data_IF_693040804654
#
_entry.id   IF_693040804654
#
_cell.length_a   1.000
_cell.length_b   1.000
_cell.length_c   1.000
_cell.angle_alpha   90.00
_cell.angle_beta   90.00
_cell.angle_gamma   90.00
#
_symmetry.space_group_name_H-M   'P 1'
#
loop_
_entity.id
_entity.type
_entity.pdbx_description
1 polymer ?
#
# COMPACT_ATOMS: atom_id res chain seq x y z
N UNK A 1 -10.94 -21.14 -0.87
CA UNK A 1 -11.20 -19.69 -1.41
C UNK A 1 -12.55 -19.05 -1.38
N UNK A 2 -12.77 -18.33 -1.50
CA UNK A 2 -14.27 -17.53 -1.63
C UNK A 2 -13.76 -16.61 -2.34
N UNK A 3 -14.50 -16.08 -3.24
CA UNK A 3 -14.73 -15.15 -4.15
C UNK A 3 -14.39 -13.63 -3.57
N UNK A 4 -13.35 -12.83 -3.60
CA UNK A 4 -13.36 -11.62 -2.63
C UNK A 4 -14.77 -10.63 -2.63
N UNK A 5 -15.34 -10.04 -3.82
CA UNK A 5 -15.91 -9.60 -3.93
C UNK A 5 -17.78 -10.06 -3.65
N UNK A 6 -17.72 -11.00 -3.82
CA UNK A 6 -18.87 -11.86 -3.33
C UNK A 6 -19.59 -11.93 -2.07
N UNK A 7 -18.00 -12.13 -1.27
CA UNK A 7 -17.88 -12.41 0.09
C UNK A 7 -17.60 -10.92 0.65
N UNK A 8 -17.49 -9.86 0.30
CA UNK A 8 -18.17 -8.45 0.66
C UNK A 8 -19.09 -8.52 0.33
N UNK A 9 -20.12 -8.55 -0.63
CA UNK A 9 -21.32 -8.16 -1.34
C UNK A 9 -22.35 -8.60 -0.37
N UNK A 10 -22.16 -9.87 0.46
CA UNK A 10 -22.78 -10.89 1.23
C UNK A 10 -22.54 -10.34 2.78
N UNK A 11 -21.47 -9.85 3.20
CA UNK A 11 -20.96 -9.68 4.60
C UNK A 11 -21.40 -8.06 4.74
N UNK A 12 -21.01 -7.67 3.55
CA UNK A 12 -21.28 -6.33 4.38
C UNK A 12 -21.97 -5.56 2.58
N UNK A 13 -23.27 -5.82 2.51
CA UNK A 13 -24.53 -5.45 1.38
C UNK A 13 -24.90 -3.93 0.66
N UNK A 14 -24.44 -3.51 -0.07
CA UNK A 14 -24.86 -2.58 -0.90
C UNK A 14 -26.08 -1.75 -0.32
N UNK A 15 -27.20 -2.49 -0.27
CA UNK A 15 -28.50 -2.03 -0.05
C UNK A 15 -29.43 -2.47 1.20
N UNK A 16 -28.20 -2.52 2.48
CA UNK A 16 -28.02 -3.17 3.67
C UNK A 16 -27.42 -2.87 4.74
N UNK A 17 -27.14 -3.59 5.87
CA UNK A 17 -26.47 -3.38 6.78
C UNK A 17 -25.50 -4.31 6.96
N UNK A 18 -23.99 -4.32 7.23
CA UNK A 18 -23.17 -5.19 8.07
C UNK A 18 -24.07 -6.41 8.91
N UNK A 19 -23.75 -7.34 8.15
CA UNK A 19 -24.56 -9.17 8.85
C UNK A 19 -22.89 -9.87 9.40
N UNK A 20 -21.99 -9.20 9.35
CA UNK A 20 -20.47 -10.01 10.03
C UNK A 20 -20.72 -10.10 11.49
N UNK A 21 -21.07 -10.84 11.81
CA UNK A 21 -21.33 -10.55 13.58
C UNK A 21 -19.40 -11.09 14.30
N UNK A 22 -18.71 -11.38 13.52
CA UNK A 22 -17.23 -11.09 14.46
C UNK A 22 -16.57 -9.40 14.10
N UNK A 23 -17.36 -8.64 13.10
CA UNK A 23 -17.03 -7.06 12.91
C UNK A 23 -17.92 -6.78 13.69
N UNK A 24 -17.56 -6.24 15.30
CA UNK A 24 -18.39 -5.91 16.03
C UNK A 24 -18.15 -4.08 15.92
N UNK A 25 -17.41 -3.63 15.14
CA UNK A 25 -17.32 -2.42 15.05
C UNK A 25 -18.72 -1.97 13.46
N UNK A 26 -18.36 -2.74 12.85
CA UNK A 26 -18.87 -2.62 11.54
C UNK A 26 -20.83 -3.16 11.34
N UNK A 27 -20.95 -3.94 12.64
CA UNK A 27 -22.05 -4.72 12.60
C UNK A 27 -23.37 -3.90 12.56
N UNK A 28 -24.68 -4.38 11.59
CA UNK A 28 -25.60 -3.21 11.80
C UNK A 28 -25.12 -2.08 11.05
N UNK A 29 -24.44 -1.46 10.62
CA UNK A 29 -24.16 0.13 9.79
C UNK A 29 -23.95 -0.48 8.33
N UNK A 30 -24.71 0.18 7.60
CA UNK A 30 -24.39 0.73 6.38
C UNK A 30 -23.38 1.13 6.09
N UNK A 31 -23.22 0.81 4.09
CA UNK A 31 -21.36 0.93 4.11
C UNK A 31 -21.02 2.39 4.34
N UNK A 32 -21.87 3.70 4.09
CA UNK A 32 -21.88 4.72 4.34
C UNK A 32 -21.26 5.09 5.55
N UNK A 33 -21.77 4.24 6.58
CA UNK A 33 -21.09 4.94 7.61
C UNK A 33 -19.83 3.89 8.39
N UNK A 34 -19.45 3.31 7.18
CA UNK A 34 -18.23 2.35 7.65
C UNK A 34 -17.06 3.32 7.35
N UNK A 35 -16.07 3.29 8.65
CA UNK A 35 -15.19 4.49 8.63
C UNK A 35 -13.58 3.44 8.70
N UNK A 36 -13.74 2.47 9.11
CA UNK A 36 -12.57 1.28 9.39
C UNK A 36 -13.10 -0.07 8.73
N UNK A 37 -12.66 -0.67 7.50
CA UNK A 37 -13.36 -1.59 6.93
C UNK A 37 -11.71 -2.94 7.18
N UNK A 38 -11.90 -3.67 7.92
CA UNK A 38 -11.33 -5.25 8.23
C UNK A 38 -11.86 -6.40 7.39
N UNK A 39 -11.26 -6.79 6.18
CA UNK A 39 -11.58 -7.74 5.74
C UNK A 39 -10.17 -8.48 5.23
N UNK A 40 -9.07 -8.49 6.29
CA UNK A 40 -7.95 -9.61 6.19
C UNK A 40 -7.88 -10.68 6.88
N UNK A 41 -7.01 -11.73 6.58
CA UNK A 41 -7.25 -13.06 6.54
C UNK A 41 -8.90 -14.48 6.57
N UNK A 42 -9.59 -13.91 5.23
CA UNK A 42 -10.96 -14.70 4.86
C UNK A 42 -10.49 -15.18 4.26
N UNK A 43 -9.26 -15.47 3.94
CA UNK A 43 -9.18 -16.60 2.41
C UNK A 43 -10.22 -15.79 1.06
N UNK A 44 -9.67 -14.88 1.10
CA UNK A 44 -10.55 -14.37 -0.45
C UNK A 44 -9.42 -14.03 -1.16
N UNK A 45 -9.91 -14.78 -2.36
CA UNK A 45 -9.43 -14.64 -4.02
C UNK A 45 -10.08 -13.49 -4.96
N UNK A 46 -9.51 -13.30 -6.08
CA UNK A 46 -9.90 -12.72 -7.13
C UNK A 46 -10.08 -11.20 -6.63
N UNK A 47 -10.44 -10.77 -7.62
CA UNK A 47 -10.17 -9.19 -7.77
C UNK A 47 -11.62 -8.50 -6.41
N UNK A 48 -11.19 -7.60 -5.93
CA UNK A 48 -11.59 -6.92 -4.91
C UNK A 48 -12.10 -5.50 -5.57
N UNK A 49 -13.55 -4.80 -5.78
CA UNK A 49 -13.68 -3.26 -5.33
C UNK A 49 -14.35 -3.01 -4.46
N UNK A 50 -14.32 -1.59 -4.25
CA UNK A 50 -14.90 -1.33 -3.14
C UNK A 50 -15.59 -0.14 -3.83
N UNK A 51 -15.07 0.39 -4.93
CA UNK A 51 -16.16 1.56 -5.84
C UNK A 51 -16.46 2.52 -4.81
N UNK A 52 -17.14 3.54 -5.00
CA UNK A 52 -17.69 4.76 -4.67
C UNK A 52 -18.77 4.03 -3.13
N UNK A 53 -19.12 2.83 -2.72
CA UNK A 53 -19.84 2.30 -1.61
C UNK A 53 -19.66 3.12 -0.32
N UNK A 54 -18.16 2.85 -0.21
CA UNK A 54 -17.35 3.49 1.20
C UNK A 54 -17.06 4.67 1.41
N UNK A 55 -18.14 5.82 1.36
CA UNK A 55 -17.45 7.32 1.34
C UNK A 55 -16.63 7.84 2.27
N UNK A 56 -16.95 6.74 3.66
CA UNK A 56 -16.49 7.57 4.76
C UNK A 56 -15.25 7.24 4.83
N UNK A 57 -14.65 5.86 4.35
CA UNK A 57 -13.71 5.11 4.85
C UNK A 57 -12.16 5.55 4.61
N UNK A 58 -11.48 5.66 5.94
CA UNK A 58 -10.28 6.22 6.24
C UNK A 58 -9.76 5.18 6.20
N UNK A 59 -9.92 3.83 6.93
CA UNK A 59 -8.70 2.24 6.52
C UNK A 59 -9.44 1.36 6.03
N UNK A 60 -8.88 1.33 5.26
CA UNK A 60 -8.82 -0.12 4.58
C UNK A 60 -7.59 -1.40 4.85
N UNK A 61 -8.32 -2.56 5.29
CA UNK A 61 -7.07 -3.47 5.57
C UNK A 61 -7.35 -5.29 4.65
N UNK A 62 -6.91 -5.40 3.83
CA UNK A 62 -7.25 -6.54 2.84
C UNK A 62 -6.16 -7.47 3.00
N UNK A 63 -5.36 -7.29 3.91
CA UNK A 63 -3.76 -8.16 4.00
C UNK A 63 -4.59 -9.76 4.55
N UNK A 64 -3.18 -10.67 4.27
CA UNK A 64 -3.37 -11.90 4.29
C UNK A 64 -4.67 -12.44 3.25
N UNK A 65 -4.86 -12.20 2.16
CA UNK A 65 -5.67 -12.94 1.45
C UNK A 65 -5.11 -13.68 0.16
N UNK A 66 -5.80 -13.59 -0.85
CA UNK A 66 -5.20 -14.03 -1.92
C UNK A 66 -5.70 -13.05 -3.50
N UNK A 67 -5.80 -12.37 -3.45
CA UNK A 67 -6.40 -11.02 -4.00
C UNK A 67 -5.46 -11.12 -5.25
N UNK A 68 -6.19 -10.68 -6.10
CA UNK A 68 -5.18 -10.64 -7.52
C UNK A 68 -5.00 -9.37 -8.63
N UNK A 69 -5.78 -8.64 -7.95
CA UNK A 69 -6.19 -7.57 -8.09
C UNK A 69 -6.98 -6.43 -7.21
N UNK A 70 -7.05 -5.18 -7.06
CA UNK A 70 -8.03 -4.00 -6.49
C UNK A 70 -8.29 -3.14 -7.76
N UNK A 71 -9.67 -2.80 -7.38
CA UNK A 71 -10.29 -1.49 -8.20
C UNK A 71 -10.64 -0.74 -6.96
N UNK A 72 -10.45 0.53 -7.27
CA UNK A 72 -10.63 1.72 -6.35
C UNK A 72 -11.55 2.67 -7.35
N UNK A 73 -12.28 3.11 -6.63
CA UNK A 73 -13.15 4.34 -7.20
C UNK A 73 -12.40 5.91 -6.17
N UNK A 74 -13.41 6.76 -6.25
CA UNK A 74 -13.41 7.94 -5.22
C UNK A 74 -13.45 7.77 -4.10
N UNK A 75 -12.41 7.58 -3.00
CA UNK A 75 -12.47 7.02 -1.39
C UNK A 75 -11.56 8.59 -1.27
N UNK A 76 -12.46 9.59 -1.03
CA UNK A 76 -12.07 11.28 -0.78
C UNK A 76 -11.62 10.97 0.55
N UNK A 77 -11.76 10.13 1.55
CA UNK A 77 -11.08 10.74 2.39
C UNK A 77 -10.38 9.20 3.49
N UNK A 78 -9.89 8.75 2.40
CA UNK A 78 -9.21 7.27 2.66
C UNK A 78 -7.45 7.84 2.96
N UNK A 79 -7.17 7.40 4.31
CA UNK A 79 -5.73 7.47 5.26
C UNK A 79 -4.95 6.47 4.94
N UNK A 80 -5.19 5.49 4.72
CA UNK A 80 -4.47 3.77 5.58
C UNK A 80 -4.85 3.04 4.29
N UNK A 81 -4.07 2.36 3.66
CA UNK A 81 -4.19 0.90 2.91
C UNK A 81 -3.49 -0.16 3.60
N UNK A 82 -3.56 -0.87 4.16
CA UNK A 82 -2.86 -2.85 3.93
C UNK A 82 -3.16 -3.62 3.55
N UNK A 83 -2.78 -3.84 1.98
CA UNK A 83 -2.90 -4.94 0.98
C UNK A 83 -1.88 -5.68 1.53
N UNK A 84 -1.08 -6.15 1.94
CA UNK A 84 0.05 -6.85 2.34
C UNK A 84 -0.49 -8.31 2.58
N UNK A 85 0.57 -9.43 1.85
CA UNK A 85 0.40 -10.87 2.05
C UNK A 85 -0.73 -11.22 1.13
N UNK A 86 -0.79 -10.98 -0.24
CA UNK A 86 -1.46 -11.25 -1.02
C UNK A 86 -0.80 -11.89 -2.75
N UNK A 87 -1.44 -11.68 -3.89
CA UNK A 87 -1.14 -11.97 -5.18
C UNK A 87 -1.48 -11.34 -6.29
N UNK A 88 -1.10 -9.81 -5.28
CA UNK A 88 -1.41 -8.57 -6.37
C UNK A 88 -0.14 -8.43 -7.63
N UNK A 89 -0.55 -8.10 -9.10
CA UNK A 89 0.25 -7.87 -9.85
C UNK A 89 -0.10 -6.92 -10.85
N UNK A 90 1.00 -6.53 -11.75
CA UNK A 90 1.14 -5.42 -11.97
C UNK A 90 2.06 -4.70 -12.45
N UNK A 91 2.26 -3.62 -13.40
CA UNK A 91 3.08 -2.63 -13.28
C UNK A 91 2.45 -0.82 -12.94
N UNK A 92 1.44 -0.80 -13.09
CA UNK A 92 0.16 0.30 -13.05
C UNK A 92 -0.47 0.48 -11.75
N UNK A 93 -0.16 -0.68 -10.77
CA UNK A 93 -1.58 0.00 -9.66
C UNK A 93 -2.16 1.14 -9.89
N UNK A 94 -2.88 1.36 -10.21
CA UNK A 94 -3.15 2.88 -9.75
C UNK A 94 -4.21 2.66 -8.20
N UNK A 95 -3.60 4.07 -7.49
CA UNK A 95 -4.26 3.54 -6.49
C UNK A 95 -5.46 4.61 -6.07
N UNK A 96 -6.25 4.39 -5.03
CA UNK A 96 -7.57 5.08 -5.02
C UNK A 96 -7.08 7.08 -5.05
N UNK A 97 -8.05 7.50 -6.01
CA UNK A 97 -8.12 9.07 -6.26
C UNK A 97 -7.97 9.74 -4.98
N UNK A 98 -7.28 9.88 -3.42
CA UNK A 98 -7.11 10.01 -2.31
C UNK A 98 -6.22 11.10 -1.94
N UNK A 99 -6.64 12.42 -1.73
CA UNK A 99 -5.55 13.19 -1.31
C UNK A 99 -5.27 13.25 0.19
N UNK A 100 -5.79 12.59 1.03
CA UNK A 100 -5.77 11.87 1.97
C UNK A 100 -4.71 10.70 2.91
N UNK A 101 -4.18 9.81 1.71
CA UNK A 101 -3.40 8.68 2.16
C UNK A 101 -2.05 9.30 2.57
N UNK A 102 -2.07 8.32 3.65
CA UNK A 102 -0.68 8.59 4.91
C UNK A 102 0.18 7.52 4.73
N UNK A 103 -0.71 6.36 4.68
CA UNK A 103 -0.04 4.75 5.17
C UNK A 103 -0.37 4.11 3.69
N UNK A 104 0.86 3.19 3.29
CA UNK A 104 0.65 2.28 2.22
C UNK A 104 1.22 0.82 2.80
N UNK A 105 0.66 -0.26 2.54
CA UNK A 105 1.40 -1.06 2.85
C UNK A 105 0.82 -2.24 1.64
N UNK A 106 2.34 -2.44 0.71
CA UNK A 106 1.88 -3.63 -0.22
C UNK A 106 2.55 -4.56 -0.13
N UNK A 107 3.73 -4.43 0.94
CA UNK A 107 4.64 -5.66 1.19
C UNK A 107 4.15 -7.26 0.95
N UNK A 108 4.74 -7.94 0.51
CA UNK A 108 4.90 -9.22 0.04
C UNK A 108 3.57 -9.64 -0.68
N UNK A 109 3.77 -9.17 -2.28
CA UNK A 109 3.00 -9.17 -3.10
C UNK A 109 3.58 -9.80 -4.96
N UNK A 110 3.35 -9.00 -5.73
CA UNK A 110 3.89 -9.30 -7.37
C UNK A 110 4.12 -8.18 -7.69
N UNK A 111 4.11 -7.15 -7.06
CA UNK A 111 3.41 -5.75 -7.90
C UNK A 111 5.21 -5.52 -8.49
N UNK A 112 5.18 -4.62 -9.86
CA UNK A 112 6.33 -4.36 -10.09
C UNK A 112 6.31 -2.82 -10.49
N UNK A 113 4.95 -2.01 -9.97
CA UNK A 113 5.21 -1.01 -10.77
C UNK A 113 3.64 0.11 -9.93
N UNK A 114 3.53 1.32 -9.52
CA UNK A 114 2.70 2.24 -8.88
C UNK A 114 2.76 3.38 -10.02
N UNK A 115 1.83 4.02 -9.86
CA UNK A 115 1.66 5.79 -10.01
C UNK A 115 1.83 6.66 -8.80
N UNK A 116 2.27 6.78 -8.37
CA UNK A 116 2.00 7.35 -6.96
C UNK A 116 2.14 9.07 -6.85
N UNK A 117 1.11 9.94 -7.00
CA UNK A 117 0.99 10.68 -6.63
C UNK A 117 -0.44 10.86 -4.69
N UNK A 118 0.81 10.79 -4.18
CA UNK A 118 0.61 10.68 -2.57
C UNK A 118 1.13 11.76 -2.19
N UNK A 119 1.19 13.30 -2.15
CA UNK A 119 1.96 13.99 -1.58
C UNK A 119 1.95 13.99 0.25
N UNK A 120 0.70 13.87 0.58
CA UNK A 120 0.86 13.04 1.96
C UNK A 120 1.08 11.97 2.51
N UNK A 121 1.62 11.22 1.97
CA UNK A 121 2.61 9.72 2.21
C UNK A 121 3.30 10.12 2.90
N UNK A 122 3.72 9.18 4.42
CA UNK A 122 4.20 9.60 5.57
C UNK A 122 4.99 7.72 5.89
N UNK A 123 4.34 6.67 5.13
CA UNK A 123 4.49 5.50 5.35
C UNK A 123 4.88 4.72 4.04
N UNK A 124 5.39 4.36 3.77
CA UNK A 124 5.56 3.40 2.56
C UNK A 124 6.06 2.22 2.51
N UNK A 125 5.45 0.59 2.37
CA UNK A 125 5.73 -0.73 2.91
C UNK A 125 5.67 -1.04 1.56
N UNK A 126 6.86 -1.84 0.43
CA UNK A 126 6.77 -2.39 -1.00
C UNK A 126 7.93 -3.89 -0.70
N UNK A 127 8.15 -4.36 0.75
CA UNK A 127 8.72 -5.79 0.96
C UNK A 127 8.72 -6.89 -0.04
N UNK A 128 9.55 -7.07 -0.46
CA UNK A 128 9.26 -8.12 -1.30
C UNK A 128 7.90 -8.14 -2.15
N UNK A 129 8.59 -7.55 -3.28
CA UNK A 129 7.55 -7.37 -4.43
C UNK A 129 8.84 -7.42 -5.58
N UNK A 130 8.51 -6.62 -7.07
CA UNK A 130 9.03 -7.49 -8.18
C UNK A 130 9.61 -5.62 -8.87
N UNK A 131 9.30 -4.31 -7.40
CA UNK A 131 9.71 -3.56 -8.27
C UNK A 131 11.35 -3.28 -8.57
N UNK A 132 11.78 -2.98 -10.37
CA UNK A 132 12.92 -2.60 -11.10
C UNK A 132 12.72 -0.78 -10.48
N UNK A 133 12.17 -0.45 -10.99
CA UNK A 133 12.22 1.54 -10.82
C UNK A 133 11.25 1.75 -9.65
N UNK A 134 11.81 2.22 -8.53
CA UNK A 134 10.88 3.09 -7.58
C UNK A 134 11.40 4.70 -7.59
N UNK A 135 9.78 5.38 -8.19
CA UNK A 135 10.02 6.97 -8.33
C UNK A 135 9.07 7.48 -7.37
N UNK A 136 9.66 8.40 -6.43
CA UNK A 136 9.45 9.14 -4.79
C UNK A 136 9.50 10.32 -4.95
N UNK A 137 9.16 11.13 -6.25
CA UNK A 137 9.38 12.62 -6.72
C UNK A 137 8.20 13.26 -5.62
N UNK A 138 7.27 12.69 -6.25
CA UNK A 138 6.21 13.47 -5.18
C UNK A 138 5.52 12.90 -3.34
N UNK A 139 6.91 13.12 -2.65
CA UNK A 139 6.47 12.52 -1.34
C UNK A 139 7.31 12.93 -0.83
N UNK A 140 6.95 14.33 -0.05
CA UNK A 140 7.93 15.01 0.42
C UNK A 140 7.99 15.08 1.74
N UNK A 141 6.55 14.19 2.25
CA UNK A 141 6.55 14.03 3.67
C UNK A 141 6.88 12.74 4.39
N UNK A 142 7.32 11.73 3.35
CA UNK A 142 7.43 10.38 3.62
C UNK A 142 8.91 10.31 4.49
N UNK A 143 8.39 9.42 5.76
CA UNK A 143 9.35 9.59 7.10
C UNK A 143 9.97 7.87 6.80
N UNK A 144 8.82 6.85 6.33
CA UNK A 144 9.70 5.53 6.84
C UNK A 144 9.39 5.19 4.76
N UNK A 145 10.24 4.25 4.38
CA UNK A 145 10.16 3.57 3.76
C UNK A 145 10.65 2.31 3.71
N UNK A 146 10.24 1.02 3.30
CA UNK A 146 10.52 0.29 2.92
C UNK A 146 10.31 -0.63 1.89
N UNK A 147 11.95 -0.91 1.19
CA UNK A 147 11.66 -1.88 -0.25
C UNK A 147 12.53 -2.81 -0.79
N UNK A 148 12.78 -3.38 0.56
CA UNK A 148 13.72 -4.59 1.19
C UNK A 148 13.19 -5.82 0.23
N UNK A 149 14.40 -6.45 -0.76
CA UNK A 149 13.84 -7.86 -1.47
C UNK A 149 12.89 -7.21 -2.82
N UNK A 150 13.09 -6.34 -3.37
CA UNK A 150 12.83 -6.19 -4.53
C UNK A 150 14.02 -5.89 -5.52
N UNK A 151 14.01 -6.09 -6.73
CA UNK A 151 14.99 -6.04 -7.96
C UNK A 151 15.19 -4.86 -8.37
N UNK A 152 15.36 -3.63 -7.03
CA UNK A 152 14.94 -1.95 -7.53
C UNK A 152 16.61 -1.98 -8.30
N UNK A 153 16.88 -1.16 -9.50
CA UNK A 153 17.83 -0.54 -9.68
C UNK A 153 18.09 1.09 -9.82
N UNK A 154 16.75 1.32 -9.82
CA UNK A 154 16.57 3.16 -10.20
C UNK A 154 15.38 3.31 -8.63
N UNK A 155 15.76 4.56 -8.01
CA UNK A 155 15.21 4.97 -6.71
C UNK A 155 15.21 6.26 -6.70
N UNK A 156 14.52 7.33 -6.81
CA UNK A 156 14.24 8.80 -7.40
C UNK A 156 13.96 9.15 -5.44
N UNK A 157 14.40 9.85 -4.79
CA UNK A 157 14.31 10.86 -3.43
C UNK A 157 14.63 11.64 -3.59
N UNK A 158 14.18 12.46 -4.26
CA UNK A 158 14.09 13.90 -4.51
C UNK A 158 13.70 14.65 -3.30
N UNK A 159 13.03 14.82 -2.52
CA UNK A 159 11.81 15.38 -1.76
C UNK A 159 11.76 15.21 -0.31
N UNK A 160 12.28 13.73 0.24
CA UNK A 160 12.09 13.07 1.41
C UNK A 160 13.19 13.43 2.49
N UNK A 161 13.18 14.94 2.49
CA UNK A 161 13.97 15.31 3.94
C UNK A 161 13.25 14.67 5.02
N UNK A 162 12.66 14.15 5.05
CA UNK A 162 11.81 13.97 6.42
C UNK A 162 12.13 12.61 7.37
N UNK A 163 12.48 12.06 5.51
CA UNK A 163 13.00 10.10 6.42
C UNK A 163 13.68 9.80 7.54
N UNK A 164 13.19 9.05 8.29
CA UNK A 164 14.09 8.39 9.59
C UNK A 164 14.68 6.89 9.23
N UNK A 165 13.30 6.43 8.36
CA UNK A 165 13.54 4.80 8.57
C UNK A 165 13.87 4.57 6.49
N UNK A 166 14.88 4.19 6.59
CA UNK A 166 15.02 3.86 5.24
C UNK A 166 15.53 1.89 5.26
N UNK A 167 14.57 1.34 4.50
CA UNK A 167 15.19 -0.25 4.90
C UNK A 167 15.23 -0.63 3.31
N UNK A 168 16.25 -0.84 2.72
CA UNK A 168 15.81 -1.04 1.09
C UNK A 168 17.11 -2.53 1.14
N UNK A 169 17.10 -3.49 2.08
CA UNK A 169 18.37 -4.28 1.81
C UNK A 169 18.05 -5.24 0.95
N UNK A 170 18.85 -5.74 -0.27
CA UNK A 170 18.90 -6.32 -1.28
C UNK A 170 18.54 -6.08 -2.21
N UNK A 171 18.88 -4.26 -2.12
CA UNK A 171 18.28 -3.65 -3.40
C UNK A 171 19.98 -3.41 -4.14
N UNK A 172 19.50 -3.41 -5.07
CA UNK A 172 21.04 -3.04 -5.87
C UNK A 172 20.71 -1.45 -6.75
N UNK A 173 21.54 -0.77 -5.87
CA UNK A 173 21.51 0.73 -6.88
C UNK A 173 23.25 0.56 -7.32
N UNK A 174 22.65 0.90 -8.45
CA UNK A 174 24.16 2.03 -9.29
C UNK A 174 24.77 2.88 -8.65
N UNK A 175 26.13 3.23 -8.66
CA UNK A 175 26.28 4.30 -7.70
C UNK A 175 26.17 5.47 -8.37
N UNK A 176 25.34 5.62 -9.38
CA UNK A 176 24.77 6.83 -10.41
C UNK A 176 23.30 7.27 -10.38
N UNK A 177 22.80 6.20 -9.58
CA UNK A 177 21.24 6.24 -9.03
C UNK A 177 20.57 6.53 -7.92
N UNK A 178 22.07 6.77 -7.13
CA UNK A 178 21.64 7.34 -5.28
C UNK A 178 21.43 9.20 -5.63
N UNK A 179 20.12 9.97 -5.99
CA UNK A 179 19.64 11.11 -6.45
C UNK A 179 20.02 11.55 -4.73
N UNK A 180 21.09 12.16 -4.07
CA UNK A 180 21.34 12.96 -3.07
C UNK A 180 20.70 12.88 -1.77
N UNK A 181 21.33 11.31 -1.12
CA UNK A 181 20.47 11.59 0.24
C UNK A 181 20.68 12.36 1.31
N UNK A 182 19.85 12.94 1.81
CA UNK A 182 20.03 14.01 2.39
C UNK A 182 21.12 13.72 3.76
N UNK A 183 22.30 14.71 3.49
CA UNK A 183 23.73 14.21 4.19
C UNK A 183 24.04 14.51 5.51
N UNK A 184 22.65 14.32 6.30
CA UNK A 184 22.33 14.41 7.95
C UNK A 184 21.73 13.24 8.45
N UNK A 185 21.39 12.20 8.17
CA UNK A 185 20.89 10.91 8.67
C UNK A 185 21.86 10.04 8.75
N UNK A 186 21.83 9.66 10.35
CA UNK A 186 22.41 8.69 11.04
C UNK A 186 22.68 7.54 10.40
N UNK A 187 22.29 6.72 9.25
CA UNK A 187 23.05 5.86 8.44
C UNK A 187 24.44 5.88 8.36
N UNK A 188 25.07 5.27 9.14
CA UNK A 188 26.48 4.60 8.84
C UNK A 188 26.23 3.01 8.10
N UNK A 189 26.45 3.21 7.23
CA UNK A 189 26.11 1.90 6.21
C UNK A 189 26.66 0.88 6.75
N UNK A 190 26.53 -0.26 7.83
CA UNK A 190 27.09 -1.28 8.14
C UNK A 190 26.84 -1.91 7.12
N UNK A 191 27.88 -2.54 6.57
CA UNK A 191 28.27 -3.00 5.63
C UNK A 191 28.39 -2.36 3.44
N UNK A 192 29.09 -2.53 3.64
CA UNK A 192 29.67 -2.15 2.72
C UNK A 192 28.89 -1.58 1.20
N UNK A 193 28.70 -0.57 1.03
CA UNK A 193 27.26 -0.58 -0.45
C UNK A 193 27.83 -0.46 -1.21
N UNK A 194 29.51 -1.06 -1.57
CA UNK A 194 30.01 -1.22 -3.15
C UNK A 194 31.23 -2.40 -2.90
N UNK A 195 31.03 -3.67 -3.64
CA UNK A 195 31.69 -4.96 -3.89
C UNK A 195 32.88 -3.78 -4.38
N UNK A 196 34.18 -4.34 -4.22
CA UNK A 196 35.77 -3.80 -4.83
C UNK A 196 35.23 -4.41 -7.00
#
# INVERSE_FOLDING_TARGET
MVNSQTWLDQNYPTNGTCIRVEDKENYGKTRDQIVNLDISNQNLEGALRLGSSFPNLKKMNASFNNLTSLGWDTLPVLEEIDESHNLLSGNGLSLPNSPTIKKLNFSYNKISGFYLDTPNLAYLDLTSNLFITLDLHITPNLVELKCSNNPISNLTLTQSSKLVLFDCLGVKFDKNNVASTPTSSPFSPSTSLFPT
#
